data_IF_523414764324
#
_entry.id   IF_523414764324
#
_cell.length_a   1.000
_cell.length_b   1.000
_cell.length_c   1.000
_cell.angle_alpha   90.00
_cell.angle_beta   90.00
_cell.angle_gamma   90.00
#
_symmetry.space_group_name_H-M   'P 1'
#
loop_
_entity.id
_entity.type
_entity.pdbx_description
1 polymer ?
#
# COMPACT_ATOMS: atom_id res chain seq x y z
N UNK A 1 32.52 25.61 -64.27
CA UNK A 1 32.50 25.87 -62.41
C UNK A 1 32.04 25.19 -61.50
N UNK A 2 32.26 24.07 -61.08
CA UNK A 2 31.90 22.78 -60.33
C UNK A 2 31.28 22.98 -59.22
N UNK A 3 30.36 23.04 -58.58
CA UNK A 3 29.33 23.04 -57.62
C UNK A 3 29.30 21.59 -56.99
N UNK A 4 29.76 21.32 -55.77
CA UNK A 4 29.93 20.27 -55.14
C UNK A 4 29.09 20.17 -53.90
N UNK A 5 28.28 19.68 -53.68
CA UNK A 5 27.16 19.74 -52.56
C UNK A 5 28.20 19.10 -51.41
N UNK A 6 27.82 19.95 -50.58
CA UNK A 6 28.28 19.18 -48.93
C UNK A 6 27.53 18.22 -48.15
N UNK A 7 28.19 16.93 -48.47
CA UNK A 7 27.72 15.76 -47.95
C UNK A 7 27.37 15.97 -46.70
N UNK A 8 26.02 16.06 -45.74
CA UNK A 8 26.25 15.67 -44.36
C UNK A 8 26.05 14.39 -44.04
N UNK A 9 27.43 13.53 -43.34
CA UNK A 9 27.18 12.53 -42.99
C UNK A 9 26.76 12.22 -41.77
N UNK A 10 25.17 11.41 -41.99
CA UNK A 10 24.80 11.22 -40.69
C UNK A 10 25.30 9.77 -40.15
N UNK A 11 26.29 10.54 -39.00
CA UNK A 11 26.74 8.87 -38.42
C UNK A 11 25.76 8.56 -37.75
N UNK A 12 24.82 7.77 -37.71
CA UNK A 12 23.72 7.16 -37.39
C UNK A 12 24.20 6.48 -36.80
N UNK A 13 24.87 6.76 -34.69
CA UNK A 13 25.54 6.38 -34.00
C UNK A 13 24.57 5.20 -33.05
N UNK A 14 24.55 4.27 -33.53
CA UNK A 14 23.83 2.68 -33.23
C UNK A 14 24.05 2.64 -31.90
N UNK A 15 23.54 3.84 -30.66
CA UNK A 15 23.89 4.02 -29.50
C UNK A 15 22.49 2.50 -29.38
N UNK A 16 23.13 0.81 -29.02
CA UNK A 16 22.46 0.36 -28.48
C UNK A 16 20.99 0.36 -27.77
N UNK A 17 19.80 0.55 -28.24
CA UNK A 17 18.76 0.08 -27.08
C UNK A 17 19.32 -1.26 -26.30
N UNK A 18 19.97 -0.79 -25.14
CA UNK A 18 20.29 -0.87 -23.72
C UNK A 18 18.82 -1.59 -23.06
N UNK A 19 17.89 -2.13 -23.95
CA UNK A 19 16.76 -2.70 -23.36
C UNK A 19 16.79 -2.86 -21.73
N UNK A 20 16.48 -1.87 -20.89
CA UNK A 20 16.34 -1.16 -19.53
C UNK A 20 15.05 -2.28 -19.45
N UNK A 21 15.40 -3.61 -19.18
CA UNK A 21 14.65 -4.62 -18.28
C UNK A 21 15.89 -5.50 -17.82
N UNK A 22 16.28 -4.67 -16.54
CA UNK A 22 16.63 -5.90 -15.46
C UNK A 22 15.39 -5.93 -14.35
N UNK A 23 14.91 -7.59 -14.96
CA UNK A 23 13.59 -8.31 -14.13
C UNK A 23 15.15 -8.09 -12.89
N UNK A 24 15.34 -7.28 -11.89
CA UNK A 24 15.92 -7.33 -11.03
C UNK A 24 15.48 -8.71 -9.86
N UNK A 25 15.99 -9.77 -9.79
CA UNK A 25 15.41 -10.95 -9.30
C UNK A 25 15.27 -10.73 -7.87
N UNK A 26 14.06 -10.37 -7.26
CA UNK A 26 13.47 -10.06 -6.33
C UNK A 26 13.97 -11.31 -5.01
N UNK A 27 14.53 -10.77 -4.13
CA UNK A 27 14.88 -11.76 -3.02
C UNK A 27 13.56 -12.44 -2.36
N UNK A 28 14.00 -14.10 -1.98
CA UNK A 28 13.04 -14.77 -1.28
C UNK A 28 12.31 -13.90 -0.46
N UNK A 29 12.87 -13.37 0.37
CA UNK A 29 11.93 -12.00 1.14
C UNK A 29 11.55 -11.23 0.51
N UNK A 30 11.84 -10.73 -0.11
CA UNK A 30 10.77 -9.17 -0.96
C UNK A 30 9.89 -9.95 -1.49
N UNK A 31 9.26 -11.58 -2.51
CA UNK A 31 8.68 -11.88 -2.95
C UNK A 31 7.63 -12.37 -1.37
N UNK A 32 8.27 -12.75 -0.78
CA UNK A 32 7.71 -13.14 0.82
C UNK A 32 6.44 -12.14 1.15
N UNK A 33 7.35 -10.72 1.73
CA UNK A 33 6.48 -9.84 2.06
C UNK A 33 5.68 -9.49 0.60
N UNK A 34 5.46 -9.24 -0.58
CA UNK A 34 4.73 -8.51 -1.46
C UNK A 34 3.20 -9.50 -1.31
N UNK A 35 3.57 -11.24 -0.93
CA UNK A 35 2.59 -12.40 -0.72
C UNK A 35 1.83 -11.89 0.20
N UNK A 36 2.39 -11.69 1.30
CA UNK A 36 1.35 -11.18 2.79
C UNK A 36 1.27 -9.82 2.39
N UNK A 37 1.83 -8.73 2.07
CA UNK A 37 0.70 -7.72 1.57
C UNK A 37 0.30 -7.60 1.22
N UNK A 38 -0.27 -8.16 0.16
CA UNK A 38 -0.96 -8.20 -1.01
C UNK A 38 -2.42 -8.70 -0.39
N UNK A 39 -2.27 -10.09 0.54
CA UNK A 39 -3.18 -10.86 1.49
C UNK A 39 -3.59 -9.98 2.69
N UNK A 40 -2.99 -9.18 3.34
CA UNK A 40 -3.14 -8.65 4.45
C UNK A 40 -4.48 -7.18 3.34
N UNK A 41 -4.27 -6.34 2.41
CA UNK A 41 -4.77 -5.32 1.73
C UNK A 41 -6.50 -6.20 1.25
N UNK A 42 -6.13 -7.43 0.88
CA UNK A 42 -7.58 -8.15 0.59
C UNK A 42 -8.11 -7.88 1.64
N UNK A 43 -7.70 -8.71 3.26
CA UNK A 43 -8.64 -9.25 3.96
C UNK A 43 -8.99 -7.70 4.95
N UNK A 44 -8.38 -6.42 4.88
CA UNK A 44 -9.19 -5.22 5.31
C UNK A 44 -10.10 -4.39 4.57
N UNK A 45 -9.94 -4.92 2.95
CA UNK A 45 -10.74 -4.61 2.39
C UNK A 45 -12.09 -5.36 2.43
N UNK A 46 -11.97 -6.79 2.47
CA UNK A 46 -13.06 -7.48 2.61
C UNK A 46 -13.45 -6.67 3.88
N UNK A 47 -12.85 -6.88 5.29
CA UNK A 47 -13.50 -5.95 6.53
C UNK A 47 -14.67 -4.88 5.91
N UNK A 48 -13.59 -3.86 5.06
CA UNK A 48 -14.15 -3.03 4.94
C UNK A 48 -15.65 -2.81 4.17
N UNK A 49 -15.38 -3.70 3.18
CA UNK A 49 -16.84 -3.75 2.30
C UNK A 49 -18.15 -4.63 2.67
N UNK A 50 -17.64 -5.81 3.28
CA UNK A 50 -18.82 -6.88 3.82
C UNK A 50 -19.04 -6.61 5.30
N UNK A 51 -18.65 -5.90 6.20
CA UNK A 51 -18.79 -5.08 7.51
C UNK A 51 -18.67 -4.38 8.20
N UNK A 52 -17.96 -3.56 7.48
CA UNK A 52 -17.63 -1.96 8.44
C UNK A 52 -18.82 -1.17 7.75
N UNK A 53 -19.02 -0.92 6.25
CA UNK A 53 -20.23 -0.49 5.58
C UNK A 53 -21.36 -0.35 5.87
N UNK A 54 -22.02 -1.35 6.42
CA UNK A 54 -23.14 -1.93 6.83
C UNK A 54 -23.43 -1.07 8.17
N UNK A 55 -22.47 -0.52 8.73
CA UNK A 55 -23.11 -0.01 10.52
C UNK A 55 -23.23 1.64 10.27
N UNK A 56 -23.94 2.27 10.83
CA UNK A 56 -24.27 3.67 10.69
C UNK A 56 -23.85 4.75 11.39
N UNK A 57 -23.53 3.64 12.49
CA UNK A 57 -23.24 5.15 13.36
C UNK A 57 -21.43 5.17 13.33
N UNK A 58 -20.69 5.96 14.14
CA UNK A 58 -19.28 6.48 14.27
C UNK A 58 -18.59 5.39 14.35
N UNK A 59 -17.44 5.23 13.65
CA UNK A 59 -16.47 3.93 13.50
C UNK A 59 -15.47 4.19 12.74
N UNK A 60 -14.36 3.31 12.54
CA UNK A 60 -12.72 3.28 12.28
C UNK A 60 -12.38 2.16 12.26
N UNK A 61 -11.18 2.04 11.17
CA UNK A 61 -10.10 0.84 11.34
C UNK A 61 -8.97 1.48 11.67
N UNK A 62 -8.27 0.63 12.37
CA UNK A 62 -6.77 0.98 12.30
C UNK A 62 -6.16 -0.15 11.53
N UNK A 63 -4.37 0.17 10.88
CA UNK A 63 -3.85 -1.47 11.19
C UNK A 63 -2.39 -0.93 10.80
N UNK A 64 -2.48 -1.88 10.86
CA UNK A 64 -0.60 -2.46 10.94
C UNK A 64 -0.05 -2.48 10.59
N UNK A 65 1.23 -3.08 9.05
CA UNK A 65 1.95 -3.89 8.43
C UNK A 65 3.30 -4.17 9.36
N UNK A 66 3.77 -5.90 8.97
CA UNK A 66 4.81 -5.44 10.06
C UNK A 66 6.27 -5.90 8.37
N UNK A 67 7.48 -6.13 9.14
CA UNK A 67 8.11 -6.06 8.04
C UNK A 67 8.33 -7.74 7.41
N UNK A 68 7.27 -8.50 6.93
CA UNK A 68 7.29 -9.33 6.28
C UNK A 68 6.04 -9.45 5.59
N UNK A 69 5.22 -8.30 5.82
CA UNK A 69 4.00 -8.12 5.13
C UNK A 69 3.09 -8.58 5.91
N UNK A 70 2.68 -8.87 6.98
CA UNK A 70 1.64 -9.61 7.43
C UNK A 70 0.98 -7.99 8.66
N UNK A 71 -0.57 -8.10 8.27
CA UNK A 71 -1.26 -7.25 9.20
C UNK A 71 -1.67 -7.55 10.43
N UNK A 72 -1.78 -6.53 11.79
CA UNK A 72 -2.95 -6.61 12.42
C UNK A 72 -3.85 -5.27 12.01
N UNK A 73 -4.66 -6.13 12.82
CA UNK A 73 -6.51 -5.09 12.98
C UNK A 73 -7.25 -4.39 14.01
N UNK A 74 -7.49 -3.24 14.18
CA UNK A 74 -8.77 -2.63 15.33
C UNK A 74 -9.68 -1.92 14.83
N UNK A 75 -10.61 -2.49 15.51
CA UNK A 75 -11.74 -1.81 14.65
C UNK A 75 -12.55 -1.51 15.64
N UNK A 76 -13.38 -0.13 15.33
CA UNK A 76 -14.21 -0.01 16.74
C UNK A 76 -15.78 0.42 15.48
N UNK A 77 -17.08 -0.43 15.91
CA UNK A 77 -17.93 -0.05 15.48
C UNK A 77 -19.08 1.26 16.13
N UNK A 78 -20.30 1.37 15.87
CA UNK A 78 -21.38 2.21 16.76
C UNK A 78 -20.89 2.85 18.16
N UNK A 79 -19.58 3.57 18.11
CA UNK A 79 -19.20 5.07 18.99
C UNK A 79 -20.27 5.55 19.17
N UNK A 80 -19.80 6.89 19.95
CA UNK A 80 -20.65 7.70 20.36
C UNK A 80 -20.28 8.96 19.26
N UNK A 81 -18.64 9.16 19.33
CA UNK A 81 -18.42 10.17 18.37
C UNK A 81 -17.35 9.43 17.63
N UNK A 82 -17.05 9.90 16.72
CA UNK A 82 -15.73 9.86 15.80
C UNK A 82 -14.76 9.65 16.55
N UNK A 83 -13.88 10.97 16.94
CA UNK A 83 -12.73 10.51 18.08
C UNK A 83 -12.76 9.62 18.54
N UNK A 84 -13.58 9.14 19.82
CA UNK A 84 -13.81 7.84 20.30
C UNK A 84 -13.96 6.70 19.19
N UNK A 85 -14.17 6.42 18.48
CA UNK A 85 -14.03 5.44 17.23
C UNK A 85 -12.78 5.73 16.84
N UNK A 86 -11.78 6.59 16.65
CA UNK A 86 -10.55 6.60 15.86
C UNK A 86 -9.65 5.98 17.37
N UNK A 87 -9.95 6.35 18.62
CA UNK A 87 -8.96 6.16 19.66
C UNK A 87 -9.13 4.98 19.73
N UNK A 88 -10.30 3.72 20.09
CA UNK A 88 -10.80 2.79 20.31
C UNK A 88 -9.94 1.70 19.19
N UNK A 89 -10.14 2.36 17.73
CA UNK A 89 -9.84 1.49 17.03
C UNK A 89 -7.73 1.21 17.06
N UNK A 90 -7.71 2.24 16.92
CA UNK A 90 -5.90 2.34 17.49
C UNK A 90 -5.48 1.70 18.55
N UNK A 91 -5.98 1.96 19.64
CA UNK A 91 -6.12 1.36 20.71
C UNK A 91 -5.74 -0.67 20.52
N UNK A 92 -6.81 -0.81 19.49
CA UNK A 92 -7.22 -2.33 19.46
C UNK A 92 -5.94 -2.89 18.84
N UNK A 93 -5.65 -1.94 17.39
CA UNK A 93 -4.80 -2.20 16.91
C UNK A 93 -3.03 -2.52 17.40
N UNK A 94 -2.91 -1.27 18.42
CA UNK A 94 -1.83 -1.32 19.17
C UNK A 94 -1.33 -2.66 20.03
N UNK A 95 -2.91 -3.10 20.26
CA UNK A 95 -2.71 -4.51 21.54
C UNK A 95 -2.58 -5.42 20.55
N UNK A 96 -3.05 -5.37 19.27
CA UNK A 96 -2.79 -6.70 18.52
C UNK A 96 -1.68 -7.19 17.58
N UNK A 97 -0.92 -5.68 17.90
CA UNK A 97 0.35 -5.41 16.65
C UNK A 97 1.54 -6.78 17.27
N UNK A 98 1.44 -7.06 15.65
CA UNK A 98 3.12 -8.69 16.01
C UNK A 98 4.11 -7.94 16.07
N UNK A 99 4.65 -7.22 15.77
CA UNK A 99 5.80 -6.40 16.24
C UNK A 99 6.06 -4.94 16.51
N UNK A 100 6.85 -4.65 17.72
CA UNK A 100 7.20 -3.43 18.54
C UNK A 100 7.23 -1.67 16.98
N UNK A 101 8.19 -2.53 16.40
CA UNK A 101 8.34 -1.83 15.26
C UNK A 101 7.13 -0.94 14.35
N UNK A 102 6.42 -2.11 14.24
CA UNK A 102 4.97 -1.73 13.46
C UNK A 102 4.45 -0.80 13.70
N UNK A 103 3.69 0.47 12.84
CA UNK A 103 3.47 1.43 13.26
C UNK A 103 1.47 1.49 13.15
N UNK A 104 0.65 1.21 14.32
CA UNK A 104 -1.15 1.75 13.78
C UNK A 104 -1.29 2.92 12.90
N UNK A 105 -2.00 2.84 12.33
CA UNK A 105 -2.60 3.99 11.13
C UNK A 105 -3.57 3.65 11.09
N UNK A 106 -4.41 4.80 11.09
CA UNK A 106 -6.18 4.56 10.81
C UNK A 106 -6.06 4.52 9.52
N UNK A 107 -6.68 3.77 8.97
CA UNK A 107 -7.48 2.83 7.51
C UNK A 107 -8.73 3.45 7.33
N UNK A 108 -8.99 3.89 8.13
CA UNK A 108 -10.35 4.28 7.18
C UNK A 108 -11.95 5.04 8.89
N UNK A 109 -12.10 5.92 8.34
CA UNK A 109 -12.91 7.00 9.49
C UNK A 109 -13.91 7.32 8.89
N UNK A 110 -15.34 6.91 9.33
CA UNK A 110 -16.89 7.17 9.00
C UNK A 110 -17.00 6.26 7.87
N UNK A 111 -17.49 6.72 6.66
CA UNK A 111 -17.55 6.18 5.23
C UNK A 111 -16.30 6.17 4.02
N UNK A 112 -15.41 6.61 4.92
CA UNK A 112 -14.32 6.93 3.91
C UNK A 112 -13.04 5.97 4.09
N UNK A 113 -12.24 5.90 3.11
CA UNK A 113 -10.83 5.15 3.53
C UNK A 113 -9.99 6.44 3.28
N UNK A 114 -8.92 6.65 4.30
CA UNK A 114 -8.43 7.61 4.30
C UNK A 114 -6.74 7.28 3.95
N UNK A 115 -6.49 6.63 4.50
CA UNK A 115 -5.19 5.51 3.91
C UNK A 115 -5.01 4.45 3.38
N UNK A 116 -5.15 4.36 2.04
CA UNK A 116 -5.52 2.56 1.57
C UNK A 116 -3.72 2.05 1.43
N UNK A 117 -4.06 0.64 1.82
CA UNK A 117 -2.52 -0.22 2.17
C UNK A 117 -1.85 -0.53 1.14
#
# INVERSE_FOLDING_TARGET
>A
MKSIFSTFVITISLIGLVSCADKGSQTKNQKMYTSYKNQSIQYVNDLYNTKYKTFKKYKAIAVSIDSMGKCSIGYSFHAKTQAKANKMAIKKCNAYKRTAESTCKIYAVGDKIIHPL
#
